data_IF_776728991648
#
_entry.id   IF_776728991648
#
_cell.length_a   1.000
_cell.length_b   1.000
_cell.length_c   1.000
_cell.angle_alpha   90.00
_cell.angle_beta   90.00
_cell.angle_gamma   90.00
#
_symmetry.space_group_name_H-M   'P 1'
#
loop_
_entity.id
_entity.type
_entity.pdbx_description
1 polymer ?
#
# COMPACT_ATOMS: atom_id res chain seq x y z
N UNK A 1 -2.91 59.06 13.47
CA UNK A 1 -2.75 57.42 13.38
C UNK A 1 -1.99 57.02 12.24
N UNK A 2 -0.82 56.27 12.10
CA UNK A 2 -0.64 56.24 10.57
C UNK A 2 -1.36 54.61 10.22
N UNK A 3 -2.25 54.06 8.82
CA UNK A 3 -1.08 54.39 7.62
C UNK A 3 -0.89 52.48 7.81
N UNK A 4 -1.25 52.50 6.77
CA UNK A 4 -1.48 50.91 5.59
C UNK A 4 -2.39 50.15 5.03
N UNK A 5 -2.60 49.91 4.13
CA UNK A 5 -3.38 49.51 3.11
C UNK A 5 -3.65 47.90 3.83
N UNK A 6 -4.81 47.59 3.97
CA UNK A 6 -5.55 46.16 3.88
C UNK A 6 -6.99 45.83 3.13
N UNK A 7 -7.07 46.12 1.93
CA UNK A 7 -6.97 45.75 1.03
C UNK A 7 -6.85 43.91 0.93
N UNK A 8 -7.84 43.07 1.97
CA UNK A 8 -7.55 41.71 1.53
C UNK A 8 -9.03 41.67 0.98
N UNK A 9 -8.54 41.55 -0.17
CA UNK A 9 -9.92 41.29 -1.26
C UNK A 9 -10.74 39.70 -1.18
N UNK A 10 -11.92 40.20 -1.04
CA UNK A 10 -13.13 39.05 -0.63
C UNK A 10 -13.08 38.39 -1.78
N UNK A 11 -12.37 37.80 -2.61
CA UNK A 11 -12.88 36.77 -3.82
C UNK A 11 -12.06 35.60 -3.70
N UNK A 12 -12.66 35.26 -2.62
CA UNK A 12 -12.90 33.28 -3.02
C UNK A 12 -13.87 32.97 -3.85
N UNK A 13 -12.92 33.38 -5.38
CA UNK A 13 -13.41 32.83 -6.43
C UNK A 13 -14.05 31.16 -6.37
N UNK A 14 -14.83 30.62 -5.82
CA UNK A 14 -15.21 28.99 -6.43
C UNK A 14 -15.72 29.19 -7.29
N UNK A 15 -14.33 29.33 -8.14
CA UNK A 15 -14.07 28.31 -9.38
C UNK A 15 -14.24 26.83 -9.71
N UNK A 16 -15.42 26.29 -9.98
CA UNK A 16 -15.59 25.06 -10.05
C UNK A 16 -15.01 24.57 -11.64
N UNK A 17 -13.88 24.71 -11.24
CA UNK A 17 -13.28 24.10 -12.81
C UNK A 17 -13.40 22.04 -13.22
N UNK A 18 -14.27 22.56 -13.79
CA UNK A 18 -14.44 21.65 -14.56
C UNK A 18 -13.22 20.81 -14.89
N UNK A 19 -14.06 19.50 -15.22
CA UNK A 19 -12.58 18.02 -15.48
C UNK A 19 -12.00 18.68 -16.48
N UNK A 20 -11.09 18.50 -16.74
CA UNK A 20 -10.23 17.47 -17.76
C UNK A 20 -8.53 17.98 -17.36
N UNK A 21 -7.80 16.80 -16.21
CA UNK A 21 -6.35 17.11 -16.22
C UNK A 21 -5.93 15.83 -16.45
N UNK A 22 -5.88 15.27 -17.43
CA UNK A 22 -5.83 14.16 -17.90
C UNK A 22 -4.18 14.95 -18.22
N UNK A 23 -3.01 14.37 -17.03
CA UNK A 23 -1.87 15.02 -17.32
C UNK A 23 -0.88 15.02 -16.18
N UNK A 24 -0.49 13.83 -15.30
CA UNK A 24 0.42 13.92 -14.54
C UNK A 24 0.77 12.03 -14.60
N UNK A 25 0.63 11.82 -15.60
CA UNK A 25 1.34 10.12 -16.02
C UNK A 25 2.33 10.59 -16.73
N UNK A 26 3.61 10.83 -15.54
CA UNK A 26 5.28 10.59 -15.33
C UNK A 26 5.63 10.89 -14.15
N UNK A 27 6.77 9.73 -13.39
CA UNK A 27 7.22 9.85 -12.47
C UNK A 27 6.78 9.62 -10.93
N UNK A 28 5.52 9.36 -10.77
CA UNK A 28 5.28 8.23 -10.00
C UNK A 28 6.22 7.34 -10.54
N UNK A 29 7.40 6.84 -10.52
CA UNK A 29 8.38 5.33 -10.34
C UNK A 29 8.08 5.05 -8.82
N UNK A 30 6.88 4.64 -8.51
CA UNK A 30 6.65 3.39 -7.55
C UNK A 30 7.44 2.93 -7.78
N UNK A 31 8.56 2.60 -6.75
CA UNK A 31 10.02 2.04 -6.86
C UNK A 31 9.26 0.32 -6.54
N UNK A 32 8.44 -0.62 -7.54
CA UNK A 32 7.85 -1.39 -7.05
C UNK A 32 8.58 -2.07 -6.44
N UNK A 33 8.46 -2.58 -5.20
CA UNK A 33 9.34 -3.43 -4.51
C UNK A 33 9.82 -4.44 -4.66
N UNK A 34 9.40 -5.32 -5.87
CA UNK A 34 9.45 -6.51 -6.91
C UNK A 34 10.71 -5.65 -7.94
N UNK A 35 10.43 -4.51 -8.64
CA UNK A 35 11.92 -4.33 -9.48
C UNK A 35 13.17 -3.63 -8.94
N UNK A 36 13.18 -3.77 -6.90
CA UNK A 36 14.33 -3.28 -6.61
C UNK A 36 14.62 -4.78 -5.78
N UNK A 37 13.95 -5.56 -5.80
CA UNK A 37 14.42 -7.26 -5.18
C UNK A 37 15.55 -7.56 -6.53
N UNK A 38 16.84 -7.93 -5.71
CA UNK A 38 17.67 -8.78 -6.65
C UNK A 38 17.78 -10.47 -6.47
N UNK A 39 16.11 -10.55 -6.95
CA UNK A 39 15.70 -11.99 -7.55
C UNK A 39 15.23 -12.53 -8.95
N UNK A 40 15.48 -13.32 -9.24
CA UNK A 40 15.51 -14.09 -10.91
C UNK A 40 13.77 -14.48 -10.58
N UNK A 41 13.23 -14.37 -11.82
CA UNK A 41 11.88 -14.64 -11.81
C UNK A 41 11.67 -16.71 -11.51
N UNK A 42 12.52 -17.52 -11.64
CA UNK A 42 12.48 -18.38 -11.01
C UNK A 42 12.15 -18.97 -9.40
N UNK A 43 12.98 -18.00 -8.85
CA UNK A 43 12.81 -17.59 -7.47
C UNK A 43 11.59 -17.08 -7.05
N UNK A 44 11.41 -16.17 -7.54
CA UNK A 44 10.18 -15.33 -6.91
C UNK A 44 9.08 -16.18 -7.27
N UNK A 45 8.67 -17.03 -8.25
CA UNK A 45 7.91 -18.25 -8.41
C UNK A 45 7.66 -19.15 -7.38
N UNK A 46 8.77 -19.33 -7.09
CA UNK A 46 9.33 -20.70 -6.17
C UNK A 46 8.56 -20.10 -4.29
N UNK A 47 8.83 -18.79 -4.37
CA UNK A 47 8.19 -17.91 -2.99
C UNK A 47 6.72 -17.86 -3.85
N UNK A 48 6.18 -17.49 -4.49
CA UNK A 48 5.10 -17.33 -4.58
C UNK A 48 4.03 -18.89 -4.11
N UNK A 49 5.13 -20.19 -4.92
CA UNK A 49 4.16 -21.17 -4.73
C UNK A 49 4.48 -21.47 -3.09
N UNK A 50 5.67 -21.53 -2.38
CA UNK A 50 5.23 -21.18 -0.93
C UNK A 50 4.44 -20.36 0.06
N UNK A 51 4.27 -18.97 -0.36
CA UNK A 51 3.63 -18.61 -0.18
C UNK A 51 1.83 -18.96 -0.14
N UNK A 52 1.46 -19.89 -1.20
CA UNK A 52 -0.06 -20.60 -1.38
C UNK A 52 -0.01 -21.77 -0.59
N UNK A 53 1.07 -22.28 -0.46
CA UNK A 53 1.26 -23.71 0.47
C UNK A 53 1.09 -23.39 1.82
N UNK A 54 2.05 -22.02 1.96
CA UNK A 54 1.93 -22.10 3.58
C UNK A 54 0.64 -21.21 4.50
N UNK A 55 0.14 -21.92 4.76
CA UNK A 55 -1.33 -21.76 5.48
C UNK A 55 -1.57 -20.32 6.27
N UNK A 56 -0.11 -19.82 6.77
CA UNK A 56 -0.16 -18.54 7.68
C UNK A 56 -0.26 -17.49 6.50
N UNK A 57 0.64 -17.65 5.45
CA UNK A 57 1.26 -16.98 4.46
C UNK A 57 -0.26 -16.19 3.32
N UNK A 58 -1.09 -17.36 3.00
CA UNK A 58 -2.24 -17.76 2.49
C UNK A 58 -2.87 -16.29 3.00
N UNK A 59 -3.80 -16.64 4.36
CA UNK A 59 -4.48 -16.28 5.23
C UNK A 59 -4.07 -14.39 4.71
N UNK A 60 -3.16 -14.12 5.43
CA UNK A 60 -2.45 -12.99 5.24
C UNK A 60 -2.50 -12.29 3.68
N UNK A 61 -2.19 -13.14 2.55
CA UNK A 61 -2.66 -12.72 0.92
C UNK A 61 -4.10 -12.74 0.88
N UNK A 62 -4.85 -13.17 1.62
CA UNK A 62 -6.50 -13.02 1.22
C UNK A 62 -6.86 -11.54 2.19
N UNK A 63 -5.98 -11.10 3.38
CA UNK A 63 -6.40 -9.90 4.32
C UNK A 63 -5.83 -8.74 3.15
N UNK A 64 -5.11 -8.95 2.32
CA UNK A 64 -4.37 -7.78 1.80
C UNK A 64 -5.47 -7.58 0.95
N UNK A 65 -6.36 -8.41 0.20
CA UNK A 65 -7.22 -8.23 -0.80
C UNK A 65 -8.53 -8.04 -0.36
N UNK A 66 -9.18 -9.13 1.07
CA UNK A 66 -10.79 -9.10 1.35
C UNK A 66 -10.54 -7.89 2.55
N UNK A 67 -9.45 -7.36 3.21
CA UNK A 67 -9.30 -6.68 4.01
C UNK A 67 -9.26 -7.41 5.40
N UNK A 68 -8.59 -6.63 6.43
CA UNK A 68 -7.84 -7.28 8.13
C UNK A 68 -9.64 -7.27 8.69
N UNK A 69 -9.42 -8.35 9.49
CA UNK A 69 -10.27 -8.32 10.91
C UNK A 69 -10.19 -6.84 11.66
N UNK A 70 -11.19 -6.35 11.86
CA UNK A 70 -11.36 -5.18 13.34
C UNK A 70 -10.92 -5.19 14.35
N UNK A 71 -10.60 -6.86 14.41
CA UNK A 71 -10.23 -7.51 16.13
C UNK A 71 -9.39 -8.43 16.31
N UNK A 72 -7.80 -8.20 16.48
CA UNK A 72 -7.03 -9.42 16.44
C UNK A 72 -7.18 -10.42 17.14
N UNK A 73 -8.23 -10.95 17.78
CA UNK A 73 -9.19 -12.00 18.03
C UNK A 73 -9.94 -12.48 17.07
N UNK A 74 -10.91 -12.03 16.18
CA UNK A 74 -10.96 -12.16 15.01
C UNK A 74 -9.94 -12.99 13.78
N UNK A 75 -8.76 -12.87 14.14
CA UNK A 75 -7.71 -13.17 13.05
C UNK A 75 -7.74 -14.66 13.82
N UNK A 76 -7.35 -15.07 12.85
CA UNK A 76 -6.45 -16.64 13.09
C UNK A 76 -5.15 -16.59 14.05
N UNK A 77 -4.88 -17.75 15.17
CA UNK A 77 -3.47 -17.58 15.55
C UNK A 77 -2.61 -17.47 14.96
N UNK A 78 -2.53 -18.41 13.95
CA UNK A 78 -1.73 -18.16 12.49
C UNK A 78 -1.07 -16.62 12.21
N UNK A 79 -2.15 -16.10 11.82
CA UNK A 79 -1.87 -14.49 10.95
C UNK A 79 -1.85 -13.83 11.92
N UNK A 80 -1.82 -14.10 13.22
CA UNK A 80 -2.42 -13.15 14.44
C UNK A 80 -1.00 -11.87 14.85
N UNK A 81 0.18 -12.91 14.46
CA UNK A 81 1.29 -11.94 14.50
C UNK A 81 1.80 -10.71 13.54
N UNK A 82 0.88 -11.44 12.23
CA UNK A 82 0.46 -10.24 11.43
C UNK A 82 -0.26 -9.20 11.58
N UNK A 83 -0.94 -9.17 12.23
CA UNK A 83 -2.58 -8.56 12.66
C UNK A 83 -1.71 -7.27 13.31
N UNK A 84 -0.74 -6.96 14.04
CA UNK A 84 -0.14 -5.90 14.82
C UNK A 84 0.36 -4.78 13.67
N UNK A 85 1.13 -5.63 12.67
CA UNK A 85 1.95 -4.95 11.26
C UNK A 85 1.10 -5.05 10.02
N UNK A 86 -0.35 -4.98 10.03
CA UNK A 86 -1.17 -5.40 8.94
C UNK A 86 -0.94 -3.93 8.04
N UNK A 87 -0.73 -3.12 8.68
CA UNK A 87 -1.02 -1.66 7.66
C UNK A 87 0.74 -1.45 6.91
N UNK A 88 1.47 -2.30 7.31
CA UNK A 88 2.88 -2.09 7.08
C UNK A 88 2.71 -3.32 5.98
N UNK A 89 1.91 -4.34 5.66
CA UNK A 89 1.57 -5.66 4.50
C UNK A 89 1.19 -5.14 3.67
N UNK A 90 1.58 -5.36 2.47
CA UNK A 90 1.59 -5.06 0.91
C UNK A 90 1.36 -6.33 0.58
N UNK A 91 0.64 -6.54 -0.53
CA UNK A 91 0.67 -7.58 -1.90
C UNK A 91 1.27 -7.11 -3.27
N UNK A 92 2.20 -7.63 -3.45
CA UNK A 92 2.60 -7.42 -4.81
C UNK A 92 2.88 -8.51 -5.50
N UNK A 93 2.61 -8.70 -6.75
CA UNK A 93 2.69 -9.50 -7.43
C UNK A 93 2.73 -11.39 -7.19
N UNK A 94 1.54 -11.04 -6.19
CA UNK A 94 1.44 -12.84 -5.51
C UNK A 94 2.45 -12.94 -4.13
N UNK A 95 3.16 -11.67 -4.04
CA UNK A 95 4.48 -11.88 -2.87
C UNK A 95 3.91 -10.82 -1.55
N UNK A 96 3.86 -11.58 -0.83
CA UNK A 96 3.72 -10.50 0.57
C UNK A 96 4.70 -10.24 0.81
N UNK A 97 5.03 -8.49 1.12
CA UNK A 97 6.00 -7.29 1.89
C UNK A 97 5.50 -6.94 3.21
N UNK A 98 6.19 -7.02 3.53
CA UNK A 98 6.03 -6.07 5.61
C UNK A 98 6.98 -4.47 5.01
N UNK A 99 6.42 -3.40 4.58
CA UNK A 99 7.00 -2.04 4.48
C UNK A 99 7.95 -2.60 2.98
N UNK A 100 9.40 -2.66 3.01
CA UNK A 100 9.46 -3.62 2.12
C UNK A 100 11.10 -4.75 2.09
N UNK A 101 10.15 -5.40 3.21
CA UNK A 101 10.96 -6.80 3.08
C UNK A 101 10.08 -7.96 3.11
N UNK A 102 10.42 -8.34 2.43
CA UNK A 102 9.93 -10.03 1.42
C UNK A 102 9.59 -10.76 3.02
N UNK A 103 8.11 -11.34 2.78
CA UNK A 103 7.59 -11.73 3.96
C UNK A 103 8.34 -13.54 3.91
N UNK A 104 8.83 -14.01 3.92
CA UNK A 104 9.13 -15.86 4.18
C UNK A 104 8.70 -16.75 4.36
N UNK A 105 7.53 -17.76 4.09
CA UNK A 105 6.72 -18.52 4.62
C UNK A 105 7.90 -19.59 5.18
#
# INVERSE_FOLDING_TARGET
LPGSNQFIADTLSRAALKCTEISVLSDFQVHSLTSSLPMTEEKRKLFQRYTEEDQETAIVKAYCKDGWPERKQDTPEAARHYWSQRLMISEEDGLLFLNHKLIVP
#
